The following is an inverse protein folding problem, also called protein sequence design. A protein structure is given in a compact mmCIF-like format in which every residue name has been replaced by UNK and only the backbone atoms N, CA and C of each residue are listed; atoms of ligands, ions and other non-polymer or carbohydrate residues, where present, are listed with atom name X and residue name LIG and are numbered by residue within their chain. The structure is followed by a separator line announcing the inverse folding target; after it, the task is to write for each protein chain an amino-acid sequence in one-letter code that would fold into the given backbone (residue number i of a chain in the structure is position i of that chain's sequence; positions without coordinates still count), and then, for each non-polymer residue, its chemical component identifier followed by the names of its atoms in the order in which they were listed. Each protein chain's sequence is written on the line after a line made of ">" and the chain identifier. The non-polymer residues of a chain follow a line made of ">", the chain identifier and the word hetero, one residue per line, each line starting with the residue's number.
data_IF_703218187435
#
_entry.id   IF_703218187435
#
_cell.length_a   1.000
_cell.length_b   1.000
_cell.length_c   1.000
_cell.angle_alpha   90.00
_cell.angle_beta   90.00
_cell.angle_gamma   90.00
#
_symmetry.space_group_name_H-M   'P 1'
#
loop_
_entity.id
_entity.type
_entity.pdbx_description
1 polymer ?
#
# COMPACT_ATOMS: atom_id res chain seq x y z
N UNK A 1 14.00 11.16 -17.39
CA UNK A 1 13.92 10.00 -18.33
C UNK A 1 12.38 9.53 -17.92
N UNK A 2 11.14 9.79 -17.82
CA UNK A 2 10.27 9.56 -17.90
C UNK A 2 9.83 7.76 -19.08
N UNK A 3 9.61 6.78 -18.70
CA UNK A 3 9.55 6.20 -19.77
C UNK A 3 8.21 6.35 -20.71
N UNK A 4 8.12 6.43 -21.53
CA UNK A 4 6.99 6.81 -22.21
C UNK A 4 6.27 5.53 -22.47
N UNK A 5 4.37 5.91 -22.28
CA UNK A 5 3.48 5.10 -22.55
C UNK A 5 3.00 4.83 -23.88
N UNK A 6 4.04 4.01 -24.64
CA UNK A 6 4.07 3.54 -25.85
C UNK A 6 3.04 2.36 -26.28
N UNK A 7 2.08 2.10 -25.39
CA UNK A 7 1.09 1.47 -25.43
C UNK A 7 0.15 1.28 -24.38
N UNK A 8 -1.23 2.42 -24.75
CA UNK A 8 -2.29 2.28 -23.71
C UNK A 8 -3.25 1.04 -24.11
N UNK A 9 -2.50 -0.06 -22.64
CA UNK A 9 -2.93 -1.33 -22.25
C UNK A 9 -4.71 -1.73 -22.19
N UNK A 10 -5.87 -2.03 -22.82
CA UNK A 10 -6.99 -2.03 -22.81
C UNK A 10 -7.64 -2.83 -21.56
N UNK A 11 -7.26 -3.20 -20.52
CA UNK A 11 -7.08 -3.95 -19.45
C UNK A 11 -7.42 -3.21 -18.06
N UNK A 12 -8.98 -3.19 -17.25
CA UNK A 12 -8.82 -2.36 -16.23
C UNK A 12 -8.38 -2.32 -15.05
N UNK A 13 -7.52 -3.20 -14.94
CA UNK A 13 -6.52 -3.38 -13.86
C UNK A 13 -4.81 -3.62 -14.22
N UNK A 14 -4.40 -3.25 -13.05
CA UNK A 14 -3.01 -3.35 -12.91
C UNK A 14 -2.46 -4.10 -11.75
N UNK A 15 -1.45 -4.77 -11.42
CA UNK A 15 -0.70 -5.61 -10.44
C UNK A 15 -0.35 -4.52 -10.23
N UNK A 16 -0.33 -3.86 -8.50
CA UNK A 16 0.54 -2.67 -7.97
C UNK A 16 1.63 -3.19 -6.98
N UNK A 17 1.32 -4.13 -6.31
CA UNK A 17 2.17 -4.73 -5.23
C UNK A 17 1.67 -6.34 -4.89
N UNK A 18 3.21 -6.98 -5.12
CA UNK A 18 3.43 -8.54 -5.04
C UNK A 18 3.75 -8.59 -3.26
N UNK A 19 3.03 -9.33 -2.23
CA UNK A 19 3.50 -10.02 -1.13
C UNK A 19 3.77 -11.46 -1.09
N UNK A 20 5.06 -11.96 -0.39
CA UNK A 20 5.01 -13.26 -0.08
C UNK A 20 4.81 -13.46 1.26
N UNK A 21 3.47 -14.31 1.54
CA UNK A 21 3.31 -14.90 3.21
C UNK A 21 2.74 -15.91 3.30
N UNK A 22 2.58 -16.10 4.42
CA UNK A 22 2.16 -17.80 4.73
C UNK A 22 0.79 -17.72 5.08
N UNK A 23 0.07 -16.57 5.11
CA UNK A 23 -0.88 -16.76 6.07
C UNK A 23 -2.20 -16.42 4.16
N UNK A 24 -3.17 -17.27 4.26
CA UNK A 24 -4.89 -17.28 2.95
C UNK A 24 -5.10 -15.93 3.81
N UNK A 25 -4.72 -14.60 4.19
CA UNK A 25 -5.54 -13.74 4.44
C UNK A 25 -4.52 -12.42 4.24
N UNK A 26 -5.38 -10.92 3.36
CA UNK A 26 -4.45 -10.02 3.40
C UNK A 26 -3.53 -9.63 4.74
N UNK A 27 -2.41 -9.66 4.90
CA UNK A 27 -1.58 -8.68 5.84
C UNK A 27 -1.81 -7.17 6.35
N UNK A 28 -2.44 -6.92 7.06
CA UNK A 28 -2.52 -4.78 7.74
C UNK A 28 -1.52 -4.37 6.73
N UNK A 29 -1.51 -3.18 6.22
CA UNK A 29 -0.85 -2.35 5.51
C UNK A 29 0.26 -1.55 6.54
N UNK A 30 1.37 -1.71 6.08
CA UNK A 30 2.35 -1.04 6.80
C UNK A 30 1.45 0.93 7.45
N UNK A 31 1.74 1.04 8.86
CA UNK A 31 1.24 1.87 9.29
C UNK A 31 2.02 3.57 8.43
N UNK A 32 2.85 3.28 8.26
CA UNK A 32 3.35 4.31 7.40
C UNK A 32 2.54 4.71 6.25
N UNK A 33 2.53 3.89 5.56
CA UNK A 33 1.35 3.68 4.01
C UNK A 33 0.65 4.28 4.24
N UNK A 34 -0.11 3.73 5.66
CA UNK A 34 -1.45 4.67 5.50
C UNK A 34 -1.52 6.28 5.87
N UNK A 35 -0.13 6.74 6.19
CA UNK A 35 -0.21 8.09 6.32
C UNK A 35 0.16 8.30 5.21
N UNK A 36 0.86 8.28 4.37
CA UNK A 36 1.48 8.82 2.95
C UNK A 36 0.12 8.62 2.37
N UNK A 37 -0.71 8.28 2.32
CA UNK A 37 -2.04 7.60 2.23
C UNK A 37 -2.84 8.90 1.77
N UNK A 38 -2.65 9.29 3.13
CA UNK A 38 -3.65 10.45 3.91
C UNK A 38 -3.00 11.79 3.08
N UNK A 39 -1.79 12.03 2.86
CA UNK A 39 -0.89 13.12 1.63
C UNK A 39 -1.50 13.58 0.62
N UNK A 40 -2.25 12.51 0.02
CA UNK A 40 -3.12 12.69 -1.46
C UNK A 40 -2.24 12.39 -2.26
N UNK A 41 -2.57 12.45 -3.81
CA UNK A 41 -2.04 12.56 -4.90
C UNK A 41 -0.78 13.31 -5.04
N UNK A 42 -0.74 14.61 -4.63
CA UNK A 42 0.32 15.37 -5.01
C UNK A 42 1.36 15.15 -4.55
N UNK A 43 1.37 13.82 -3.19
CA UNK A 43 2.65 13.49 -2.83
C UNK A 43 2.80 11.77 -2.79
N UNK A 44 2.01 11.40 -3.93
CA UNK A 44 2.53 10.13 -4.14
C UNK A 44 1.48 9.10 -3.32
N UNK A 45 0.61 9.76 -2.35
CA UNK A 45 -0.34 8.85 -1.62
C UNK A 45 -1.91 8.91 -2.43
N UNK A 46 -2.37 7.49 -2.42
CA UNK A 46 -4.00 7.10 -2.99
C UNK A 46 -5.05 8.45 -2.33
N UNK A 47 -4.62 9.43 -1.31
CA UNK A 47 -5.81 10.51 -0.85
C UNK A 47 -7.00 9.99 -0.19
N UNK A 48 -6.82 8.72 0.17
CA UNK A 48 -7.66 7.85 1.51
C UNK A 48 -7.28 8.28 2.53
N UNK A 49 -8.51 8.74 3.31
CA UNK A 49 -8.22 9.36 4.96
C UNK A 49 -7.90 8.09 5.66
N UNK A 50 -6.99 8.59 6.32
CA UNK A 50 -6.57 7.65 7.86
C UNK A 50 -8.08 7.13 8.61
N UNK A 51 -8.21 5.84 8.37
CA UNK A 51 -8.65 4.88 9.27
C UNK A 51 -8.14 4.29 10.35
N UNK A 52 -8.90 5.02 11.62
CA UNK A 52 -8.06 4.40 12.93
C UNK A 52 -8.25 3.24 13.20
N UNK A 53 -9.14 2.35 13.10
CA UNK A 53 -9.45 1.19 13.73
C UNK A 53 -8.41 0.39 12.82
N UNK A 54 -8.00 0.81 11.33
CA UNK A 54 -7.08 0.04 10.38
C UNK A 54 -6.17 0.15 10.95
N UNK A 55 -5.57 1.48 11.12
CA UNK A 55 -4.43 2.14 11.54
C UNK A 55 -3.99 0.74 13.13
N UNK A 56 -4.96 1.43 13.88
CA UNK A 56 -4.47 0.30 14.82
C UNK A 56 -4.50 -0.98 15.05
N UNK A 57 -5.15 -1.92 13.88
CA UNK A 57 -4.77 -2.95 13.33
C UNK A 57 -3.37 -3.25 13.20
N UNK A 58 -3.17 -2.51 11.83
CA UNK A 58 -1.93 -2.15 11.43
C UNK A 58 -0.82 -2.40 12.66
N UNK A 59 -0.74 -1.12 13.32
CA UNK A 59 0.14 -1.01 14.46
C UNK A 59 0.63 -2.41 15.65
N UNK A 60 -1.47 -3.23 16.31
CA UNK A 60 -0.43 -4.23 16.82
C UNK A 60 -0.31 -5.12 16.06
N UNK A 61 -0.29 -5.60 14.68
CA UNK A 61 0.54 -6.27 14.03
C UNK A 61 2.27 -5.94 13.78
N UNK A 62 2.44 -4.86 13.31
CA UNK A 62 3.83 -4.29 13.09
C UNK A 62 4.82 -3.99 13.57
N UNK A 63 4.01 -3.78 15.23
CA UNK A 63 4.82 -3.48 16.40
C UNK A 63 5.94 -4.80 16.56
N UNK A 64 5.49 -5.73 16.53
CA UNK A 64 6.21 -7.15 16.73
C UNK A 64 6.47 -7.27 15.31
N UNK A 65 6.56 -7.20 14.28
CA UNK A 65 7.19 -7.62 12.69
C UNK A 65 7.89 -6.96 12.06
N UNK A 66 9.04 -7.22 11.40
CA UNK A 66 9.85 -6.14 10.90
C UNK A 66 10.00 -7.12 9.72
N UNK A 67 9.61 -6.00 8.23
CA UNK A 67 9.92 -6.47 7.07
C UNK A 67 11.80 -7.11 6.80
N UNK A 68 11.56 -8.16 6.06
CA UNK A 68 12.91 -8.50 6.08
C UNK A 68 13.57 -8.20 4.21
N UNK A 69 14.91 -7.69 4.12
CA UNK A 69 15.23 -7.60 2.94
C UNK A 69 15.66 -8.38 1.99
#
# INVERSE_FOLDING_TARGET
>A
MGKSNDGESTVPWGILSIKAQDIDRKLPMIPTTAVQNALGKEEGGSGVPIDREKYMEAYHYWKDHATVA
#
